data_IF_265457894170
#
_entry.id   IF_265457894170
#
_cell.length_a   1.000
_cell.length_b   1.000
_cell.length_c   1.000
_cell.angle_alpha   90.00
_cell.angle_beta   90.00
_cell.angle_gamma   90.00
#
_symmetry.space_group_name_H-M   'P 1'
#
loop_
_entity.id
_entity.type
_entity.pdbx_description
1 polymer ?
#
# COMPACT_ATOMS: atom_id res chain seq x y z
N UNK A 1 -7.36 2.00 -9.86
CA UNK A 1 -7.47 0.95 -11.83
C UNK A 1 -7.69 1.23 -12.59
N UNK A 2 -6.83 2.09 -13.34
CA UNK A 2 -7.62 2.99 -14.57
C UNK A 2 -8.56 2.74 -15.22
N UNK A 3 -9.02 1.07 -15.20
CA UNK A 3 -9.72 0.52 -16.89
C UNK A 3 -10.45 -0.53 -15.94
N UNK A 4 -10.65 -0.93 -14.70
CA UNK A 4 -11.54 -1.16 -14.35
C UNK A 4 -13.03 -1.38 -13.88
N UNK A 5 -13.57 0.45 -14.11
CA UNK A 5 -14.98 0.82 -13.84
C UNK A 5 -15.35 0.95 -15.19
N UNK A 6 -14.51 1.29 -16.72
CA UNK A 6 -14.99 2.18 -17.51
C UNK A 6 -15.97 0.95 -18.32
N UNK A 7 -16.08 -0.55 -18.07
CA UNK A 7 -17.02 -1.46 -18.23
C UNK A 7 -18.13 -1.27 -17.53
N UNK A 8 -18.31 -1.11 -16.21
CA UNK A 8 -19.54 -0.13 -15.48
C UNK A 8 -20.17 0.80 -16.13
N UNK A 9 -19.59 1.79 -16.59
CA UNK A 9 -19.76 2.51 -17.08
C UNK A 9 -20.30 2.55 -18.68
N UNK A 10 -19.94 1.26 -19.59
CA UNK A 10 -20.34 0.80 -21.07
C UNK A 10 -21.49 0.10 -20.42
N UNK A 11 -21.76 -0.39 -19.48
CA UNK A 11 -23.41 -1.21 -19.33
C UNK A 11 -24.58 -0.37 -18.57
N UNK A 12 -23.79 0.34 -18.25
CA UNK A 12 -24.79 2.02 -17.58
C UNK A 12 -25.68 2.06 -19.14
N UNK A 13 -24.39 2.21 -20.37
CA UNK A 13 -24.92 2.95 -21.55
C UNK A 13 -25.70 2.41 -22.15
N UNK A 14 -25.51 0.92 -21.75
CA UNK A 14 -25.86 -0.20 -22.86
C UNK A 14 -27.72 -0.80 -22.03
N UNK A 15 -27.79 0.11 -21.21
CA UNK A 15 -29.12 -0.40 -20.09
C UNK A 15 -29.99 1.07 -20.30
N UNK A 16 -29.13 2.27 -20.51
CA UNK A 16 -30.70 3.29 -21.21
C UNK A 16 -30.65 3.10 -22.40
N UNK A 17 -30.08 2.35 -23.45
CA UNK A 17 -30.53 2.35 -24.88
C UNK A 17 -31.51 1.69 -24.78
N UNK A 18 -31.97 0.66 -24.11
CA UNK A 18 -32.99 0.14 -24.53
C UNK A 18 -34.32 1.06 -24.30
N UNK A 19 -34.24 2.33 -23.46
CA UNK A 19 -34.91 3.02 -23.13
C UNK A 19 -34.79 4.21 -24.23
N UNK A 20 -33.69 5.35 -24.50
CA UNK A 20 -33.34 6.21 -25.25
C UNK A 20 -32.54 5.22 -26.70
N UNK A 21 -32.98 5.87 -27.79
CA UNK A 21 -32.53 5.23 -29.03
C UNK A 21 -31.34 6.50 -29.25
N UNK A 22 -29.89 6.23 -29.87
CA UNK A 22 -28.70 7.15 -29.78
C UNK A 22 -27.72 6.30 -30.52
N UNK A 23 -26.31 6.68 -31.04
CA UNK A 23 -25.05 5.72 -31.34
C UNK A 23 -24.75 4.75 -31.02
N UNK A 24 -24.14 3.96 -31.19
CA UNK A 24 -23.43 3.01 -30.93
C UNK A 24 -22.68 2.97 -30.41
N UNK A 25 -21.74 4.47 -30.62
CA UNK A 25 -20.43 5.19 -30.01
C UNK A 25 -20.42 5.57 -28.84
N UNK A 26 -21.63 6.05 -28.12
CA UNK A 26 -22.36 6.70 -27.01
C UNK A 26 -21.85 5.58 -25.68
N UNK A 27 -21.66 4.35 -26.09
CA UNK A 27 -20.97 3.39 -25.12
C UNK A 27 -20.00 3.69 -24.72
N UNK A 28 -19.03 4.44 -25.91
CA UNK A 28 -17.56 4.29 -25.53
C UNK A 28 -17.67 5.54 -24.72
N UNK A 29 -18.69 6.66 -24.78
CA UNK A 29 -18.89 7.99 -23.86
C UNK A 29 -19.12 7.50 -22.31
N UNK A 30 -19.45 6.55 -22.02
CA UNK A 30 -20.13 5.94 -20.71
C UNK A 30 -19.06 5.08 -20.41
N UNK A 31 -18.15 4.48 -21.16
CA UNK A 31 -16.71 3.77 -20.91
C UNK A 31 -16.15 5.17 -20.37
N UNK A 32 -15.81 5.49 -21.25
CA UNK A 32 -14.78 6.87 -20.67
C UNK A 32 -14.66 7.65 -19.39
N UNK A 33 -16.45 8.03 -19.40
CA UNK A 33 -16.71 8.60 -18.24
C UNK A 33 -16.85 7.57 -16.90
N UNK A 34 -17.02 6.24 -17.12
CA UNK A 34 -16.40 5.24 -15.95
C UNK A 34 -15.31 5.34 -15.66
N UNK A 35 -13.94 5.68 -16.30
CA UNK A 35 -12.23 5.95 -15.95
C UNK A 35 -11.95 7.41 -15.83
N UNK A 36 -12.95 8.31 -16.12
CA UNK A 36 -12.18 9.69 -15.85
C UNK A 36 -11.95 10.06 -14.62
N UNK A 37 -12.55 9.21 -13.39
CA UNK A 37 -12.11 9.98 -12.03
C UNK A 37 -10.54 9.70 -11.81
N UNK A 38 -9.98 8.24 -12.21
CA UNK A 38 -8.99 7.82 -12.28
C UNK A 38 -7.81 8.36 -13.07
N UNK A 39 -8.37 9.17 -13.69
CA UNK A 39 -7.13 10.29 -14.78
C UNK A 39 -6.33 10.90 -13.55
N UNK A 40 -7.06 11.09 -12.15
CA UNK A 40 -6.12 11.21 -10.91
C UNK A 40 -4.46 10.76 -11.10
N UNK A 41 -4.80 9.65 -11.10
CA UNK A 41 -3.60 9.11 -11.18
C UNK A 41 -1.91 9.28 -11.37
N UNK A 42 -2.41 9.80 -12.44
CA UNK A 42 -1.60 11.04 -13.31
C UNK A 42 -0.94 11.87 -12.43
N UNK A 43 -1.65 12.71 -12.11
CA UNK A 43 -1.56 13.85 -11.04
C UNK A 43 -0.77 13.28 -9.91
N UNK A 44 -1.39 11.95 -9.06
CA UNK A 44 -0.66 11.40 -7.92
C UNK A 44 0.53 10.94 -8.04
N UNK A 45 0.89 9.90 -9.40
CA UNK A 45 1.82 9.20 -9.61
C UNK A 45 3.19 10.23 -10.01
N UNK A 46 2.93 11.29 -10.69
CA UNK A 46 3.95 12.47 -11.39
C UNK A 46 3.58 13.58 -10.79
N UNK A 47 3.23 14.28 -9.69
CA UNK A 47 3.16 15.05 -9.06
C UNK A 47 3.14 15.40 -7.43
N UNK A 48 1.89 14.39 -7.28
CA UNK A 48 1.74 14.48 -5.84
C UNK A 48 1.38 13.53 -5.04
N UNK A 49 2.08 12.46 -4.36
CA UNK A 49 1.48 11.29 -4.13
C UNK A 49 1.51 11.19 -2.14
N UNK A 50 1.13 12.93 -2.03
CA UNK A 50 1.36 12.72 -0.43
C UNK A 50 0.05 12.48 0.24
N UNK A 51 -0.72 12.68 -0.96
CA UNK A 51 -2.74 12.38 -0.41
C UNK A 51 -3.26 11.25 -1.45
N UNK A 52 -3.58 10.75 -0.80
CA UNK A 52 -4.44 9.43 -1.68
C UNK A 52 -5.18 9.97 -2.87
N UNK A 53 -5.23 9.33 -3.77
CA UNK A 53 -6.03 9.75 -5.23
C UNK A 53 -7.65 9.84 -5.06
N UNK A 54 -8.13 8.87 -4.10
CA UNK A 54 -9.54 8.93 -3.12
C UNK A 54 -9.97 9.95 -2.46
N UNK A 55 -9.10 10.76 -2.21
CA UNK A 55 -8.61 12.38 -1.68
C UNK A 55 -9.11 13.24 -2.35
N UNK A 56 -9.19 13.20 -3.59
CA UNK A 56 -8.77 13.91 -4.83
C UNK A 56 -10.41 14.33 -5.35
N UNK A 57 -10.32 15.50 -5.34
CA UNK A 57 -11.95 15.94 -6.66
C UNK A 57 -12.46 14.79 -7.46
N UNK A 58 -11.54 14.46 -8.09
CA UNK A 58 -12.05 13.37 -9.33
C UNK A 58 -12.73 12.56 -9.01
N UNK A 59 -12.39 12.12 -7.42
CA UNK A 59 -12.84 10.84 -6.69
C UNK A 59 -14.29 12.02 -6.08
N UNK A 60 -14.63 12.64 -6.23
CA UNK A 60 -16.22 13.09 -5.94
C UNK A 60 -16.74 13.04 -6.89
N UNK A 61 -18.73 12.58 -6.42
CA UNK A 61 -19.86 12.81 -6.83
C UNK A 61 -20.07 14.05 -7.24
N UNK A 62 -19.49 14.83 -6.20
CA UNK A 62 -20.12 17.01 -6.79
C UNK A 62 -20.12 17.17 -8.13
N UNK A 63 -18.85 17.04 -8.57
CA UNK A 63 -18.42 17.59 -10.09
C UNK A 63 -19.31 17.02 -10.97
N UNK A 64 -19.73 15.07 -11.14
CA UNK A 64 -20.21 14.57 -11.67
C UNK A 64 -21.76 14.93 -11.33
N UNK A 65 -22.52 15.07 -10.33
CA UNK A 65 -23.64 15.74 -10.09
C UNK A 65 -24.42 17.11 -10.74
N UNK A 66 -23.07 17.57 -10.77
CA UNK A 66 -23.14 19.48 -11.55
C UNK A 66 -23.20 18.99 -13.06
N UNK A 67 -22.66 18.06 -13.80
CA UNK A 67 -21.95 17.77 -15.09
C UNK A 67 -23.80 17.02 -15.31
N UNK A 68 -24.36 16.08 -14.53
CA UNK A 68 -25.34 15.38 -14.62
C UNK A 68 -26.44 16.51 -15.25
N UNK A 69 -26.51 17.12 -13.94
CA UNK A 69 -27.56 18.48 -13.98
C UNK A 69 -27.57 19.32 -15.64
N UNK A 70 -26.19 19.81 -15.64
CA UNK A 70 -25.45 20.39 -16.87
C UNK A 70 -26.47 19.75 -18.33
N UNK A 71 -26.18 18.19 -18.31
CA UNK A 71 -26.98 17.43 -19.11
C UNK A 71 -28.10 17.54 -19.34
N UNK A 72 -28.81 17.60 -18.30
CA UNK A 72 -29.96 17.27 -18.02
C UNK A 72 -30.89 18.79 -18.70
N UNK A 73 -30.41 19.83 -18.79
CA UNK A 73 -30.20 21.44 -18.73
C UNK A 73 -30.18 21.40 -20.25
N UNK A 74 -29.20 20.98 -20.81
CA UNK A 74 -28.50 21.35 -22.76
C UNK A 74 -29.42 20.11 -23.60
N UNK A 75 -30.18 20.02 -23.96
CA UNK A 75 -30.89 19.34 -25.76
C UNK A 75 -29.96 18.87 -26.29
N UNK A 76 -28.60 19.30 -27.09
CA UNK A 76 -28.25 19.11 -28.35
C UNK A 76 -27.13 18.74 -27.12
N UNK A 77 -26.92 18.16 -26.54
CA UNK A 77 -25.26 16.90 -25.57
C UNK A 77 -25.99 16.45 -24.71
N UNK A 78 -27.86 16.38 -24.19
CA UNK A 78 -28.25 15.56 -23.38
C UNK A 78 -27.55 14.15 -23.20
N UNK A 79 -27.57 13.32 -24.12
CA UNK A 79 -27.46 12.29 -24.01
C UNK A 79 -25.80 11.86 -23.76
N UNK A 80 -24.91 12.20 -24.38
CA UNK A 80 -23.69 12.01 -23.65
C UNK A 80 -23.03 12.06 -23.22
N UNK A 81 -24.01 14.22 -22.14
CA UNK A 81 -22.87 14.09 -20.96
C UNK A 81 -23.78 13.46 -19.74
N UNK A 82 -25.41 13.10 -19.81
CA UNK A 82 -26.08 12.04 -18.86
C UNK A 82 -24.77 10.77 -18.91
N UNK A 83 -24.84 10.43 -20.14
CA UNK A 83 -23.82 8.74 -19.96
C UNK A 83 -22.26 9.00 -19.20
N UNK A 84 -21.38 9.64 -19.68
CA UNK A 84 -20.48 10.14 -19.35
C UNK A 84 -20.66 10.99 -17.29
N UNK A 85 -21.22 11.13 -17.20
CA UNK A 85 -21.73 11.71 -15.85
C UNK A 85 -21.85 10.18 -14.79
N UNK A 86 -23.32 9.64 -15.65
CA UNK A 86 -23.41 7.78 -15.03
C UNK A 86 -22.24 7.41 -14.95
N UNK A 87 -21.47 7.04 -15.42
CA UNK A 87 -19.99 6.57 -15.78
C UNK A 87 -19.78 7.18 -14.87
N UNK A 88 -18.60 8.41 -14.76
CA UNK A 88 -18.11 8.47 -13.79
C UNK A 88 -18.77 8.50 -12.36
N UNK A 89 -19.85 8.45 -12.24
CA UNK A 89 -20.84 8.45 -10.71
C UNK A 89 -20.42 7.14 -10.36
N UNK A 90 -20.77 5.87 -11.46
CA UNK A 90 -20.43 4.43 -11.47
C UNK A 90 -19.29 4.18 -10.58
N UNK A 91 -18.00 4.89 -11.46
CA UNK A 91 -16.81 4.40 -10.50
C UNK A 91 -16.65 4.96 -9.08
N UNK A 92 -17.10 6.07 -8.83
CA UNK A 92 -17.25 6.86 -7.63
C UNK A 92 -17.62 5.15 -6.40
N UNK A 93 -18.78 5.43 -7.07
CA UNK A 93 -19.64 4.61 -5.76
C UNK A 93 -19.20 3.07 -5.96
N UNK A 94 -18.53 2.38 -7.18
CA UNK A 94 -17.77 1.18 -7.03
C UNK A 94 -16.85 1.83 -5.82
N UNK A 95 -16.27 2.56 -6.03
CA UNK A 95 -14.68 2.76 -4.80
C UNK A 95 -15.60 2.83 -3.83
N UNK A 96 -16.72 3.51 -3.38
CA UNK A 96 -17.19 3.29 -1.93
C UNK A 96 -17.19 2.25 -1.08
N UNK A 97 -18.13 1.29 -2.06
CA UNK A 97 -18.71 -0.08 -2.14
C UNK A 97 -17.26 -0.69 -1.91
N UNK A 98 -16.31 -0.88 -2.19
CA UNK A 98 -15.15 -1.45 -2.15
C UNK A 98 -13.97 -0.82 -1.34
N UNK A 99 -14.09 0.44 -1.12
CA UNK A 99 -12.98 1.16 -0.11
C UNK A 99 -13.52 2.19 0.20
N UNK A 100 -12.73 3.19 1.09
CA UNK A 100 -12.96 4.83 1.29
C UNK A 100 -12.90 5.67 0.34
N UNK A 101 -13.92 6.36 0.08
CA UNK A 101 -13.61 7.54 -0.91
C UNK A 101 -13.96 8.80 -0.14
N UNK A 102 -13.20 10.14 -0.62
CA UNK A 102 -13.56 11.34 -0.06
C UNK A 102 -15.14 12.37 -1.18
N UNK A 103 -16.27 11.43 -0.85
CA UNK A 103 -17.20 10.89 -2.24
C UNK A 103 -18.07 12.92 -2.26
N UNK A 104 -17.46 13.68 -1.26
CA UNK A 104 -18.14 15.03 -1.44
C UNK A 104 -17.61 15.87 -1.27
N UNK A 105 -15.75 15.96 -1.67
CA UNK A 105 -15.52 17.42 -1.91
C UNK A 105 -15.72 17.99 -2.74
N UNK A 106 -15.97 19.47 -2.76
CA UNK A 106 -14.98 19.99 -1.65
C UNK A 106 -15.59 20.49 -0.25
N UNK A 107 -16.95 20.20 0.08
CA UNK A 107 -17.40 19.87 1.17
C UNK A 107 -17.27 19.66 2.57
N UNK A 108 -16.81 18.42 2.32
CA UNK A 108 -16.01 17.63 3.26
C UNK A 108 -14.93 16.55 2.77
N UNK A 109 -13.97 16.65 3.73
CA UNK A 109 -12.88 15.52 3.44
C UNK A 109 -13.35 14.24 3.93
N UNK A 110 -14.18 13.98 4.68
CA UNK A 110 -14.67 12.72 5.41
C UNK A 110 -14.60 11.42 4.59
N UNK A 111 -13.79 10.25 4.66
CA UNK A 111 -13.96 9.18 3.63
C UNK A 111 -14.98 8.27 4.26
N UNK A 112 -15.90 8.06 2.73
CA UNK A 112 -16.80 7.22 3.24
C UNK A 112 -16.78 5.92 2.10
N UNK A 113 -17.11 4.79 2.66
CA UNK A 113 -16.87 3.22 2.27
C UNK A 113 -17.91 2.25 3.36
N UNK A 114 -17.56 1.26 2.73
CA UNK A 114 -18.31 0.04 3.09
C UNK A 114 -16.73 -0.92 3.91
N UNK A 115 -16.47 -0.57 4.54
CA UNK A 115 -14.89 -1.35 5.36
C UNK A 115 -15.46 -2.84 5.50
N UNK A 116 -16.28 -3.35 5.97
CA UNK A 116 -16.70 -4.89 6.02
C UNK A 116 -16.23 -5.80 4.64
N UNK A 117 -16.08 -5.16 3.85
CA UNK A 117 -15.39 -6.67 2.29
C UNK A 117 -13.95 -6.54 2.89
N UNK A 118 -13.66 -7.06 3.33
CA UNK A 118 -12.29 -7.31 3.72
C UNK A 118 -11.29 -6.66 2.46
N UNK A 119 -10.53 -5.87 2.19
CA UNK A 119 -9.63 -5.63 1.19
C UNK A 119 -8.63 -6.89 1.11
N UNK A 120 -8.81 -7.53 0.26
CA UNK A 120 -7.71 -8.82 -0.74
C UNK A 120 -8.14 -8.12 -1.94
N UNK A 121 -6.72 -7.80 -2.15
CA UNK A 121 -6.46 -7.41 -3.85
C UNK A 121 -7.10 -8.61 -4.81
N UNK A 122 -7.46 -9.60 -4.17
CA UNK A 122 -8.37 -10.50 -4.95
C UNK A 122 -10.00 -10.70 -5.24
N UNK A 123 -10.16 -9.67 -4.09
CA UNK A 123 -11.65 -9.92 -4.14
C UNK A 123 -12.52 -8.37 -4.97
N UNK A 124 -11.24 -7.68 -4.97
CA UNK A 124 -11.87 -6.12 -5.64
C UNK A 124 -11.28 -6.59 -7.13
N UNK A 125 -10.05 -7.36 -7.28
CA UNK A 125 -9.77 -7.45 -8.54
C UNK A 125 -10.87 -8.85 -9.72
N UNK A 126 -11.34 -9.83 -8.99
CA UNK A 126 -12.37 -10.75 -8.92
C UNK A 126 -13.99 -9.96 -9.19
N UNK A 127 -14.09 -9.21 -8.97
CA UNK A 127 -15.32 -8.06 -8.95
C UNK A 127 -14.94 -7.50 -10.25
N UNK A 128 -13.76 -6.57 -10.76
CA UNK A 128 -13.55 -6.14 -12.02
C UNK A 128 -13.73 -7.16 -13.22
N UNK A 129 -13.18 -8.12 -12.57
CA UNK A 129 -13.06 -9.27 -13.83
C UNK A 129 -14.43 -9.72 -14.63
N UNK A 130 -14.79 -10.23 -13.30
CA UNK A 130 -16.52 -10.54 -13.62
C UNK A 130 -17.05 -9.06 -14.23
N UNK A 131 -16.94 -7.65 -14.18
CA UNK A 131 -17.54 -6.93 -14.90
C UNK A 131 -17.26 -7.10 -16.45
N UNK A 132 -15.97 -6.93 -16.55
CA UNK A 132 -14.88 -7.13 -17.53
C UNK A 132 -15.32 -8.42 -18.16
N UNK A 133 -15.88 -9.46 -17.68
CA UNK A 133 -16.26 -10.40 -18.34
C UNK A 133 -18.48 -10.33 -18.94
N UNK A 134 -18.93 -9.33 -18.24
CA UNK A 134 -19.85 -8.86 -18.64
C UNK A 134 -20.05 -8.25 -20.08
N UNK A 135 -19.34 -7.02 -20.06
CA UNK A 135 -18.85 -5.70 -21.00
C UNK A 135 -18.46 -6.75 -22.39
N UNK A 136 -17.67 -7.79 -22.21
CA UNK A 136 -17.31 -8.97 -23.16
C UNK A 136 -18.25 -9.86 -24.22
N UNK A 137 -19.19 -9.77 -23.35
CA UNK A 137 -20.26 -10.96 -23.56
C UNK A 137 -21.51 -9.87 -24.12
N UNK A 138 -21.46 -8.84 -24.22
CA UNK A 138 -22.62 -7.94 -25.24
C UNK A 138 -21.73 -7.70 -26.32
N UNK A 139 -20.50 -8.50 -26.86
CA UNK A 139 -19.54 -8.31 -27.90
C UNK A 139 -19.35 -9.52 -28.35
N UNK A 140 -19.43 -10.75 -27.83
CA UNK A 140 -18.51 -11.85 -28.52
C UNK A 140 -19.97 -13.16 -28.71
N UNK A 141 -20.24 -13.80 -29.51
CA UNK A 141 -21.09 -15.02 -29.41
C UNK A 141 -21.28 -15.75 -28.55
N UNK A 142 -22.17 -16.05 -27.99
CA UNK A 142 -22.83 -16.92 -26.73
C UNK A 142 -21.92 -17.92 -26.21
N UNK A 143 -21.31 -18.79 -27.10
CA UNK A 143 -20.19 -20.11 -27.02
C UNK A 143 -18.59 -19.58 -26.46
N UNK A 144 -17.80 -18.80 -27.31
CA UNK A 144 -16.95 -18.18 -27.14
C UNK A 144 -16.58 -17.32 -25.56
N UNK A 145 -18.03 -16.79 -25.54
CA UNK A 145 -17.89 -16.33 -23.80
C UNK A 145 -17.59 -17.15 -22.80
N UNK A 146 -18.30 -18.21 -22.90
CA UNK A 146 -18.37 -19.29 -21.80
C UNK A 146 -17.21 -19.71 -21.29
N UNK A 147 -16.09 -19.83 -21.91
CA UNK A 147 -15.00 -20.70 -22.41
C UNK A 147 -13.82 -19.62 -21.92
N UNK A 148 -13.87 -18.37 -22.65
CA UNK A 148 -13.33 -17.58 -22.46
C UNK A 148 -12.78 -16.68 -20.80
N UNK A 149 -14.20 -16.69 -20.44
CA UNK A 149 -14.59 -16.05 -19.28
C UNK A 149 -14.12 -16.76 -17.95
N UNK A 150 -14.69 -17.76 -17.89
CA UNK A 150 -14.06 -18.99 -16.89
C UNK A 150 -12.87 -19.03 -16.75
N UNK A 151 -12.18 -19.40 -18.23
CA UNK A 151 -10.43 -19.75 -18.09
C UNK A 151 -9.98 -18.01 -17.57
N UNK A 152 -10.14 -17.14 -18.12
CA UNK A 152 -9.69 -15.78 -17.89
C UNK A 152 -9.47 -15.46 -16.22
N UNK A 153 -11.23 -15.71 -15.55
CA UNK A 153 -11.51 -15.65 -14.38
C UNK A 153 -10.57 -16.01 -13.69
N UNK A 154 -10.58 -18.35 -13.58
CA UNK A 154 -9.86 -18.75 -12.89
C UNK A 154 -8.24 -18.39 -12.67
N UNK A 155 -7.82 -17.76 -13.78
CA UNK A 155 -6.47 -18.07 -14.06
C UNK A 155 -6.20 -16.80 -13.65
N UNK A 156 -6.56 -15.49 -13.72
CA UNK A 156 -6.56 -14.36 -13.07
C UNK A 156 -6.92 -14.16 -11.25
N UNK A 157 -7.92 -14.95 -10.92
CA UNK A 157 -8.25 -15.29 -10.09
C UNK A 157 -7.56 -15.91 -8.69
N UNK A 158 -6.31 -16.83 -9.47
CA UNK A 158 -4.99 -17.62 -9.01
C UNK A 158 -4.21 -16.96 -8.88
N UNK A 159 -3.68 -16.25 -9.57
CA UNK A 159 -2.94 -15.32 -9.67
C UNK A 159 -2.44 -14.50 -8.46
N UNK A 160 -3.93 -13.61 -8.50
CA UNK A 160 -4.67 -12.56 -7.64
C UNK A 160 -4.18 -13.05 -5.85
N UNK A 161 -4.59 -14.58 -6.02
CA UNK A 161 -5.08 -15.45 -4.50
C UNK A 161 -3.73 -15.23 -4.37
N UNK A 162 -3.09 -15.92 -5.29
CA UNK A 162 -1.53 -16.01 -4.87
C UNK A 162 -0.38 -15.08 -4.57
N UNK A 163 -0.37 -13.78 -5.47
CA UNK A 163 -0.03 -12.62 -4.82
C UNK A 163 -0.37 -12.21 -3.27
N UNK A 164 -1.83 -12.15 -3.50
CA UNK A 164 -2.12 -11.79 -1.97
C UNK A 164 -2.01 -12.65 -1.01
N UNK A 165 -1.42 -13.93 -1.39
CA UNK A 165 -1.01 -14.96 0.36
C UNK A 165 0.67 -14.45 0.26
N UNK A 166 0.73 -14.06 -0.66
CA UNK A 166 2.17 -13.72 -0.71
C UNK A 166 3.17 -12.38 -0.82
N UNK A 167 2.01 -11.48 -0.73
CA UNK A 167 1.80 -9.84 -0.37
C UNK A 167 2.45 -9.89 1.27
N UNK A 168 3.39 -9.06 1.50
CA UNK A 168 3.18 -8.23 3.04
C UNK A 168 2.09 -7.42 3.36
N UNK A 169 1.51 -7.66 4.52
CA UNK A 169 0.22 -6.92 4.31
C UNK A 169 0.40 -6.32 5.88
N UNK A 170 0.75 -4.49 5.05
CA UNK A 170 0.87 -3.62 6.10
C UNK A 170 -0.55 -3.31 6.74
N UNK A 171 -0.56 -3.14 7.94
CA UNK A 171 -1.63 -2.76 8.85
C UNK A 171 -2.01 -1.22 8.50
N UNK A 172 -2.64 -1.02 7.24
CA UNK A 172 -3.17 0.21 6.58
C UNK A 172 -3.47 1.59 7.46
N UNK A 173 -4.35 0.50 8.64
CA UNK A 173 -5.38 1.50 9.75
C UNK A 173 -4.07 2.25 10.18
N UNK A 174 -2.87 1.64 10.74
CA UNK A 174 -1.84 2.52 11.70
C UNK A 174 -1.46 3.43 10.46
N UNK A 175 -0.73 3.07 9.21
CA UNK A 175 -0.17 4.01 8.13
C UNK A 175 -1.12 5.45 7.89
N UNK A 176 -2.45 5.64 7.84
CA UNK A 176 -3.38 6.81 7.27
C UNK A 176 -4.39 7.22 8.20
N UNK A 177 -4.63 6.07 9.39
CA UNK A 177 -5.64 6.80 10.05
C UNK A 177 -4.73 7.94 11.21
N UNK A 178 -5.62 8.21 11.93
CA UNK A 178 -5.11 9.59 13.21
C UNK A 178 -5.43 9.02 14.25
N UNK A 179 -4.73 8.09 14.99
CA UNK A 179 -5.06 7.02 16.19
C UNK A 179 -5.62 8.13 17.46
N UNK A 180 -5.22 9.00 17.88
CA UNK A 180 -4.98 10.04 18.88
C UNK A 180 -6.19 10.98 18.24
N UNK A 181 -6.55 10.99 17.33
CA UNK A 181 -7.64 12.30 16.80
C UNK A 181 -6.96 13.69 17.06
N UNK A 182 -5.68 14.14 16.69
CA UNK A 182 -4.82 15.60 16.93
C UNK A 182 -4.74 16.13 15.56
N UNK A 183 -4.86 15.19 14.39
CA UNK A 183 -5.48 15.55 13.45
C UNK A 183 -3.70 15.58 12.55
N UNK A 184 -3.02 15.14 12.90
CA UNK A 184 -1.81 14.29 12.11
C UNK A 184 -2.31 12.86 12.09
N UNK A 185 -1.59 12.14 10.89
CA UNK A 185 -2.01 11.10 9.66
C UNK A 185 -0.77 10.47 10.56
N UNK A 186 -0.82 9.09 11.41
CA UNK A 186 0.06 8.37 12.01
C UNK A 186 1.45 8.12 11.31
N UNK A 187 1.30 8.23 10.20
CA UNK A 187 2.94 8.70 9.43
C UNK A 187 3.95 9.23 9.54
N UNK A 188 3.11 10.67 9.75
CA UNK A 188 4.09 12.06 10.11
C UNK A 188 3.80 12.33 11.47
N UNK A 189 3.32 11.41 12.07
CA UNK A 189 2.65 11.78 14.12
C UNK A 189 4.01 10.93 14.53
N UNK A 190 4.45 11.66 15.91
CA UNK A 190 5.81 11.06 16.56
C UNK A 190 5.08 10.53 17.92
N UNK A 191 3.90 11.09 18.04
CA UNK A 191 3.15 10.48 19.40
C UNK A 191 2.05 9.72 18.80
N UNK A 192 1.94 8.77 18.38
CA UNK A 192 0.64 7.86 18.41
C UNK A 192 -0.66 7.98 18.91
N UNK A 193 -0.31 7.44 19.99
CA UNK A 193 -1.40 7.47 20.89
C UNK A 193 -2.13 8.90 21.77
N UNK A 194 -0.63 9.67 21.13
CA UNK A 194 -1.10 10.81 22.31
C UNK A 194 -0.66 10.74 24.34
N UNK A 195 -0.34 9.98 24.46
CA UNK A 195 0.57 9.75 25.49
C UNK A 195 1.29 10.82 26.04
N UNK A 196 2.15 11.73 24.89
CA UNK A 196 3.29 12.77 25.30
C UNK A 196 4.97 11.99 25.18
N UNK A 197 4.79 10.32 24.97
CA UNK A 197 6.21 9.72 24.93
C UNK A 197 6.41 9.86 23.23
N UNK A 198 7.52 10.24 22.65
CA UNK A 198 7.86 9.84 21.04
C UNK A 198 7.81 8.37 20.90
N UNK A 199 7.42 8.01 19.93
CA UNK A 199 7.21 6.07 19.45
C UNK A 199 8.35 5.64 19.19
N UNK A 200 9.93 6.47 18.94
CA UNK A 200 10.94 5.89 19.30
C UNK A 200 11.31 5.17 20.53
N UNK A 201 10.76 5.63 22.36
CA UNK A 201 11.26 5.56 23.08
C UNK A 201 9.85 4.93 23.52
N UNK A 202 8.46 5.02 23.43
CA UNK A 202 7.56 4.31 23.36
C UNK A 202 7.53 2.89 23.63
N UNK A 203 6.95 1.95 24.77
CA UNK A 203 7.12 0.42 24.60
C UNK A 203 5.92 0.26 24.16
N UNK A 204 4.29 1.35 24.41
CA UNK A 204 3.70 0.50 23.84
C UNK A 204 2.59 1.54 22.73
N UNK A 205 3.18 1.95 21.50
CA UNK A 205 3.00 2.90 20.58
C UNK A 205 1.38 3.52 20.02
N UNK A 206 0.68 2.02 20.69
CA UNK A 206 -0.66 2.22 20.22
C UNK A 206 -1.69 2.03 21.03
N UNK A 207 -1.17 2.02 22.32
CA UNK A 207 -2.05 2.14 23.54
C UNK A 207 -3.05 0.91 23.85
N UNK A 208 -2.38 0.06 23.36
CA UNK A 208 -3.10 -1.18 22.78
C UNK A 208 -3.06 -1.97 24.08
N UNK A 209 -1.99 -1.71 25.30
CA UNK A 209 -1.75 -2.73 26.21
C UNK A 209 -0.72 -3.79 26.61
N UNK A 210 -0.26 -3.63 24.93
CA UNK A 210 0.71 -4.64 24.83
C UNK A 210 2.34 -4.00 24.33
N UNK A 211 3.52 -4.91 24.39
CA UNK A 211 4.89 -4.08 24.44
C UNK A 211 4.74 -4.58 23.06
N UNK A 212 5.75 -3.15 22.25
CA UNK A 212 6.26 -3.62 21.02
C UNK A 212 6.48 -4.46 20.70
N UNK A 213 7.72 -5.18 21.09
CA UNK A 213 8.13 -6.68 21.00
C UNK A 213 7.01 -7.50 20.88
N UNK A 214 6.24 -7.63 21.38
CA UNK A 214 5.00 -8.67 21.32
C UNK A 214 4.48 -8.10 19.88
N UNK A 215 4.12 -7.19 19.24
CA UNK A 215 3.61 -6.54 18.07
C UNK A 215 4.09 -7.06 17.24
N UNK A 216 5.54 -6.73 17.36
CA UNK A 216 6.64 -6.60 16.43
C UNK A 216 6.99 -8.31 15.99
N UNK A 217 7.09 -9.28 16.71
CA UNK A 217 6.93 -10.46 16.91
C UNK A 217 6.02 -10.80 16.11
N UNK A 218 4.59 -10.93 16.06
CA UNK A 218 3.29 -11.23 14.93
C UNK A 218 3.81 -9.94 13.98
N UNK A 219 4.48 -9.63 13.96
CA UNK A 219 4.33 -8.91 12.38
C UNK A 219 5.52 -9.52 11.65
N UNK A 220 6.74 -10.12 12.29
CA UNK A 220 7.97 -10.60 11.54
C UNK A 220 6.99 -12.39 11.34
N UNK A 221 6.20 -12.76 11.57
CA UNK A 221 5.44 -13.99 11.22
C UNK A 221 4.36 -14.05 10.30
N UNK A 222 4.13 -12.53 10.29
CA UNK A 222 3.27 -12.20 9.04
C UNK A 222 4.07 -11.97 7.99
N UNK A 223 5.24 -11.63 7.78
CA UNK A 223 5.82 -11.51 6.43
C UNK A 223 6.89 -12.31 6.25
N UNK A 224 6.20 -13.25 6.43
CA UNK A 224 6.86 -14.95 6.01
C UNK A 224 6.70 -14.91 4.83
N UNK A 225 7.17 -15.33 3.68
CA UNK A 225 6.69 -15.21 2.52
C UNK A 225 6.20 -14.70 1.87
N UNK A 226 6.80 -13.33 2.27
CA UNK A 226 6.49 -12.27 1.14
C UNK A 226 7.68 -12.02 -0.25
N UNK A 227 6.77 -12.15 -1.25
CA UNK A 227 8.32 -11.89 -2.40
C UNK A 227 9.02 -10.76 -2.73
N UNK A 228 9.85 -11.34 -3.07
CA UNK A 228 11.09 -9.86 -3.35
C UNK A 228 10.73 -8.62 -4.55
N UNK A 229 11.12 -7.78 -4.14
CA UNK A 229 10.52 -6.79 -5.31
C UNK A 229 11.99 -6.06 -6.30
N UNK A 230 12.03 -7.33 -6.98
CA UNK A 230 13.09 -7.13 -8.18
C UNK A 230 13.05 -5.86 -8.70
N UNK A 231 12.14 -4.46 -8.62
CA UNK A 231 12.21 -3.52 -8.71
C UNK A 231 13.48 -2.31 -8.06
N UNK A 232 13.63 -2.81 -7.16
CA UNK A 232 14.21 -2.23 -6.24
C UNK A 232 13.45 -0.45 -5.87
N UNK A 233 11.87 -0.65 -5.55
CA UNK A 233 11.06 0.56 -5.54
C UNK A 233 11.20 1.42 -6.92
N UNK A 234 12.23 0.93 -8.10
CA UNK A 234 12.06 2.14 -9.41
C UNK A 234 10.69 1.68 -10.12
N UNK A 235 10.09 0.80 -10.22
CA UNK A 235 8.83 0.52 -10.90
C UNK A 235 7.33 1.57 -10.29
N UNK A 236 7.34 2.64 -10.16
CA UNK A 236 6.52 3.72 -9.30
C UNK A 236 5.74 3.27 -7.97
N UNK A 237 6.55 2.55 -7.60
CA UNK A 237 6.44 2.33 -6.47
C UNK A 237 5.17 0.90 -6.41
N UNK A 238 4.88 0.14 -7.23
CA UNK A 238 3.74 -0.37 -7.75
C UNK A 238 4.13 -1.89 -6.91
N UNK A 239 5.52 -2.42 -7.27
CA UNK A 239 5.65 -3.25 -6.31
C UNK A 239 5.42 -3.38 -4.71
N UNK A 240 5.82 -2.56 -4.09
CA UNK A 240 5.56 -1.79 -2.83
C UNK A 240 3.90 -1.97 -2.40
N UNK A 241 3.44 -1.08 -3.11
CA UNK A 241 1.92 -1.04 -3.15
C UNK A 241 1.38 -2.51 -3.04
N UNK A 242 1.47 -3.49 -3.99
CA UNK A 242 0.90 -5.07 -3.93
C UNK A 242 1.88 -6.09 -2.75
N UNK A 243 2.57 -5.41 -1.88
CA UNK A 243 2.93 -6.10 -0.73
C UNK A 243 4.72 -6.60 -1.25
N UNK A 244 5.51 -6.47 -2.47
CA UNK A 244 6.74 -6.80 -2.29
C UNK A 244 7.44 -6.18 -1.09
N UNK A 245 8.92 -6.82 -1.25
CA UNK A 245 9.28 -6.29 -0.18
C UNK A 245 10.82 -6.29 -1.00
N UNK A 246 11.83 -5.55 -0.62
CA UNK A 246 13.10 -5.94 -0.16
C UNK A 246 13.61 -5.98 0.90
N UNK A 247 14.86 -6.21 1.33
CA UNK A 247 15.64 -6.09 2.55
C UNK A 247 15.32 -4.96 3.48
N UNK A 248 15.34 -3.56 2.64
CA UNK A 248 15.20 -2.42 3.25
C UNK A 248 13.75 -1.76 3.76
N UNK A 249 12.79 -2.35 3.03
CA UNK A 249 11.63 -1.99 3.00
C UNK A 249 10.62 -3.18 3.72
N UNK A 250 11.25 -4.40 3.99
CA UNK A 250 10.77 -5.07 5.23
C UNK A 250 11.02 -4.83 6.50
N UNK A 251 12.41 -4.00 6.50
CA UNK A 251 12.49 -3.59 8.06
C UNK A 251 11.44 -2.36 7.95
N UNK A 252 11.23 -1.08 7.18
CA UNK A 252 10.79 -0.22 7.45
C UNK A 252 9.29 -0.70 7.49
N UNK A 253 8.51 -1.82 7.12
CA UNK A 253 7.53 -2.03 7.09
C UNK A 253 6.79 -2.78 8.44
N UNK A 254 7.86 -3.73 9.20
CA UNK A 254 7.89 -4.88 10.34
C UNK A 254 7.85 -3.53 11.57
N UNK A 255 9.07 -2.34 11.56
CA UNK A 255 8.55 -1.58 12.07
C UNK A 255 7.37 -0.39 11.90
N UNK A 256 7.05 -0.21 10.73
CA UNK A 256 5.71 0.60 10.97
C UNK A 256 4.53 -0.05 11.25
N UNK A 257 4.08 -1.11 10.91
CA UNK A 257 3.32 -2.36 11.87
C UNK A 257 3.15 -2.07 12.95
N UNK A 258 4.13 -1.45 13.88
CA UNK A 258 4.32 -1.49 15.26
C UNK A 258 4.35 0.17 15.43
N UNK A 259 3.81 1.38 14.68
CA UNK A 259 3.65 2.50 15.02
C UNK A 259 5.23 2.83 14.87
N UNK A 260 6.23 2.61 14.05
CA UNK A 260 7.61 3.23 14.47
C UNK A 260 8.10 3.43 12.71
N UNK A 261 8.04 4.87 12.37
CA UNK A 261 7.65 4.96 10.88
C UNK A 261 9.71 5.32 11.03
N UNK A 262 10.15 4.57 10.46
CA UNK A 262 11.49 4.72 10.02
C UNK A 262 12.10 5.73 9.62
N UNK A 263 11.31 6.26 8.32
CA UNK A 263 11.36 7.06 7.28
C UNK A 263 11.41 8.44 7.82
N UNK A 264 10.22 9.14 8.78
CA UNK A 264 10.35 9.97 9.14
C UNK A 264 11.21 10.17 10.55
N UNK A 265 11.50 9.31 10.87
CA UNK A 265 12.29 9.40 12.44
C UNK A 265 14.25 9.33 11.37
N UNK A 266 14.65 9.15 10.27
CA UNK A 266 15.70 9.74 9.46
C UNK A 266 15.18 11.07 8.68
N UNK A 267 13.93 11.59 8.49
CA UNK A 267 13.95 12.80 8.26
C UNK A 267 13.95 13.82 8.85
N UNK A 268 13.49 13.36 10.44
CA UNK A 268 13.44 14.63 11.38
C UNK A 268 14.68 14.39 11.76
N UNK A 269 15.62 13.75 11.97
CA UNK A 269 17.11 13.27 12.31
C UNK A 269 18.42 14.02 11.45
N UNK A 270 18.03 13.79 10.05
CA UNK A 270 18.46 14.67 8.88
C UNK A 270 18.12 16.25 9.08
N UNK A 271 16.68 16.68 9.48
CA UNK A 271 16.78 18.11 9.39
C UNK A 271 17.62 18.60 10.49
N UNK A 272 17.99 17.68 11.83
CA UNK A 272 18.97 18.32 12.81
C UNK A 272 20.11 18.11 12.37
N UNK A 273 20.64 17.12 11.73
CA UNK A 273 21.78 16.85 11.41
C UNK A 273 22.08 15.75 10.00
N UNK A 274 22.09 16.82 8.91
CA UNK A 274 22.38 16.69 7.54
C UNK A 274 23.96 15.48 7.39
N UNK A 275 24.38 15.78 8.27
CA UNK A 275 25.92 15.44 7.77
C UNK A 275 25.98 13.44 7.55
N UNK A 276 26.60 12.93 7.20
CA UNK A 276 26.91 11.74 7.03
C UNK A 276 25.64 10.97 6.11
N UNK A 277 24.52 11.27 5.92
CA UNK A 277 23.61 11.01 4.54
C UNK A 277 24.35 10.72 3.72
N UNK A 278 23.63 10.01 2.74
CA UNK A 278 24.29 10.02 0.92
C UNK A 278 23.33 11.04 0.58
N UNK A 279 21.96 10.68 0.78
CA UNK A 279 20.75 11.06 -0.23
C UNK A 279 20.43 12.01 1.33
N UNK A 280 19.72 12.92 0.72
CA UNK A 280 18.49 14.12 1.23
C UNK A 280 17.05 13.43 1.42
N UNK A 281 16.37 13.72 1.90
CA UNK A 281 14.49 13.67 2.24
C UNK A 281 13.98 13.60 0.72
N UNK A 282 14.27 14.58 -0.22
CA UNK A 282 13.53 14.67 -1.45
C UNK A 282 14.22 13.46 -2.42
N UNK A 283 15.33 13.00 -2.32
CA UNK A 283 15.62 11.71 -3.07
C UNK A 283 14.77 10.39 -3.01
N UNK A 284 14.36 9.87 -2.91
CA UNK A 284 13.38 8.54 -3.73
C UNK A 284 14.05 7.64 -3.05
N UNK A 285 15.82 7.41 -2.77
CA UNK A 285 16.71 6.42 -1.97
C UNK A 285 16.71 6.78 -0.89
N UNK A 286 16.06 8.07 -0.38
CA UNK A 286 16.29 8.64 1.10
C UNK A 286 16.29 7.49 1.77
N UNK A 287 15.09 6.85 2.18
CA UNK A 287 14.81 5.92 3.00
C UNK A 287 15.01 4.64 2.63
N UNK A 288 15.66 3.95 1.40
CA UNK A 288 15.64 2.84 0.91
C UNK A 288 17.00 2.65 1.25
N UNK A 289 17.87 3.57 0.91
CA UNK A 289 19.60 3.93 1.51
C UNK A 289 19.84 2.60 2.75
N UNK A 290 20.58 1.86 2.53
CA UNK A 290 21.33 1.13 4.06
C UNK A 290 22.25 1.79 5.31
N UNK A 291 22.99 2.65 3.97
CA UNK A 291 23.90 3.77 4.64
C UNK A 291 23.35 4.73 5.22
N UNK A 292 22.38 5.67 4.76
CA UNK A 292 21.46 6.54 5.11
C UNK A 292 20.91 5.70 6.46
N UNK A 293 19.94 4.55 6.65
CA UNK A 293 19.48 4.18 7.60
C UNK A 293 20.60 3.80 9.28
N UNK A 294 21.28 3.28 8.66
CA UNK A 294 22.79 2.97 9.60
C UNK A 294 23.48 4.50 10.31
N UNK A 295 23.50 5.46 8.99
CA UNK A 295 24.08 6.47 9.34
C UNK A 295 22.90 7.72 10.88
N UNK A 296 21.76 7.61 10.64
CA UNK A 296 20.98 7.70 11.45
C UNK A 296 21.10 7.14 12.89
N UNK A 297 20.67 6.05 13.10
CA UNK A 297 21.36 4.77 14.27
C UNK A 297 22.28 5.21 15.27
N UNK A 298 23.86 5.60 14.03
CA UNK A 298 24.72 6.28 14.50
C UNK A 298 24.11 7.66 15.66
N UNK A 299 23.77 8.69 14.90
CA UNK A 299 23.63 9.83 15.27
C UNK A 299 22.19 9.39 16.87
N UNK A 300 21.60 8.29 16.57
CA UNK A 300 20.32 8.41 17.72
C UNK A 300 20.90 7.44 18.10
N UNK A 301 21.88 7.03 18.58
CA UNK A 301 23.02 6.17 19.10
C UNK A 301 22.12 4.68 19.49
N UNK A 302 21.61 4.34 18.70
CA UNK A 302 21.24 3.47 18.02
C UNK A 302 21.83 2.10 17.56
N UNK A 303 22.88 2.37 16.76
CA UNK A 303 24.14 1.65 16.10
C UNK A 303 24.65 0.78 17.02
N UNK A 304 24.73 -0.12 17.17
CA UNK A 304 26.19 -1.24 18.24
C UNK A 304 26.80 -1.74 17.04
N UNK A 305 28.22 -1.85 17.71
CA UNK A 305 29.59 -2.68 17.06
C UNK A 305 29.48 -4.14 17.21
N UNK A 306 29.68 -4.85 15.80
CA UNK A 306 29.18 -5.76 15.00
C UNK A 306 30.31 -7.42 16.42
N UNK A 307 30.37 -6.56 17.44
CA UNK A 307 30.89 -7.69 18.61
C UNK A 307 29.67 -7.61 19.58
N UNK A 308 28.41 -6.80 19.55
CA UNK A 308 27.76 -6.44 20.57
C UNK A 308 26.94 -7.53 20.79
N UNK A 309 26.23 -7.64 22.31
CA UNK A 309 25.38 -8.99 22.39
C UNK A 309 24.10 -8.68 21.61
N UNK A 310 23.72 -9.66 20.55
CA UNK A 310 22.69 -10.12 19.64
C UNK A 310 21.10 -10.04 20.61
N UNK A 311 20.29 -9.09 20.03
CA UNK A 311 18.79 -9.21 21.02
C UNK A 311 18.18 -9.29 19.53
N UNK A 312 16.85 -10.02 20.19
CA UNK A 312 15.50 -10.25 19.34
C UNK A 312 15.05 -9.29 18.75
N UNK A 313 14.76 -8.53 17.24
CA UNK A 313 14.42 -7.86 16.26
C UNK A 313 15.42 -6.70 16.36
N UNK A 314 17.22 -6.94 17.00
CA UNK A 314 18.19 -5.50 16.01
C UNK A 314 18.05 -6.04 14.68
N UNK A 315 18.47 -4.73 13.53
CA UNK A 315 18.77 -5.00 12.63
C UNK A 315 20.29 -4.91 12.05
N UNK A 316 20.18 -6.48 11.26
CA UNK A 316 21.68 -6.73 11.13
C UNK A 316 22.43 -6.02 9.41
N UNK A 317 23.49 -5.39 9.69
CA UNK A 317 24.03 -4.53 8.63
C UNK A 317 25.39 -5.52 8.42
N UNK A 318 25.16 -6.14 6.64
CA UNK A 318 26.25 -6.76 6.50
C UNK A 318 27.24 -6.50 5.68
N UNK A 319 28.22 -6.82 5.58
CA UNK A 319 29.31 -5.93 4.44
C UNK A 319 28.93 -5.65 2.47
N UNK A 320 27.92 -6.84 2.17
CA UNK A 320 27.38 -6.55 1.28
C UNK A 320 26.65 -4.69 1.02
N UNK A 321 26.12 -5.28 2.21
CA UNK A 321 25.30 -3.78 2.32
C UNK A 321 23.86 -4.25 2.33
N UNK A 322 23.16 -5.53 2.45
CA UNK A 322 21.70 -6.11 2.63
C UNK A 322 21.91 -6.02 4.54
N UNK A 323 20.74 -5.56 4.65
CA UNK A 323 19.93 -5.73 5.74
C UNK A 323 19.17 -7.32 5.91
N UNK A 324 18.89 -7.40 7.73
CA UNK A 324 18.70 -8.27 7.97
C UNK A 324 17.55 -7.86 9.32
N UNK A 325 16.00 -8.93 9.63
CA UNK A 325 15.78 -8.55 11.34
C UNK A 325 16.17 -10.39 12.01
N UNK A 326 17.21 -9.57 12.87
CA UNK A 326 17.59 -10.81 13.92
C UNK A 326 16.67 -11.44 14.26
N UNK A 327 16.10 -13.20 14.76
CA UNK A 327 15.27 -13.44 15.78
C UNK A 327 15.78 -14.74 16.46
N UNK A 328 15.33 -15.32 17.30
CA UNK A 328 15.38 -16.55 17.62
C UNK A 328 14.07 -17.44 17.34
N UNK A 329 14.54 -18.72 17.14
CA UNK A 329 13.27 -19.49 16.55
C UNK A 329 13.92 -21.02 17.50
N UNK A 330 13.34 -21.03 18.24
CA UNK A 330 13.53 -22.42 19.25
C UNK A 330 15.04 -22.74 19.81
N UNK A 331 15.55 -21.45 20.03
CA UNK A 331 16.57 -21.23 20.66
C UNK A 331 17.71 -21.15 19.99
N UNK A 332 17.35 -21.25 17.97
CA UNK A 332 18.33 -21.25 17.33
C UNK A 332 18.75 -19.47 16.81
N UNK A 333 19.45 -19.04 16.40
CA UNK A 333 19.96 -17.84 16.17
C UNK A 333 19.69 -17.72 14.32
N UNK A 334 18.51 -16.63 14.37
CA UNK A 334 18.22 -16.81 12.96
C UNK A 334 17.86 -15.49 12.12
N UNK A 335 17.99 -15.06 11.13
CA UNK A 335 17.39 -14.01 10.53
C UNK A 335 16.34 -14.37 9.86
N UNK A 336 15.35 -13.10 9.96
CA UNK A 336 14.46 -12.66 8.52
C UNK A 336 15.08 -11.58 7.29
N UNK A 337 15.22 -12.97 6.49
CA UNK A 337 15.80 -11.91 5.06
C UNK A 337 15.02 -12.24 3.98
N UNK A 338 15.40 -11.08 2.86
CA UNK A 338 14.70 -11.86 1.70
C UNK A 338 15.93 -11.06 0.88
N UNK A 339 15.63 -11.52 -0.33
CA UNK A 339 16.94 -11.63 -1.01
C UNK A 339 16.57 -11.96 -3.15
N UNK A 340 17.57 -11.02 -3.71
CA UNK A 340 17.08 -11.83 -5.25
C UNK A 340 17.43 -13.21 -5.36
N UNK A 341 18.09 -13.64 -4.65
CA UNK A 341 18.15 -15.08 -4.99
C UNK A 341 16.97 -16.14 -4.61
N UNK A 342 16.38 -15.64 -3.22
CA UNK A 342 15.68 -16.10 -2.39
C UNK A 342 14.35 -14.99 -3.02
N UNK A 343 13.20 -15.22 -3.76
CA UNK A 343 12.21 -14.11 -3.77
C UNK A 343 11.02 -14.59 -2.66
N UNK A 344 11.09 -15.47 -1.67
CA UNK A 344 10.17 -15.34 -0.58
C UNK A 344 11.00 -14.83 1.10
N UNK A 345 10.96 -13.46 1.48
CA UNK A 345 11.13 -13.52 2.64
C UNK A 345 10.86 -14.92 3.75
N UNK A 346 12.02 -15.04 4.80
CA UNK A 346 12.40 -16.43 5.27
C UNK A 346 13.25 -16.42 6.54
N UNK A 347 12.94 -16.98 7.44
CA UNK A 347 14.28 -17.66 8.06
C UNK A 347 15.75 -18.34 7.88
N UNK A 348 16.54 -17.61 8.21
CA UNK A 348 17.65 -18.11 7.35
C UNK A 348 18.11 -18.25 8.94
N UNK A 349 19.45 -19.49 9.23
CA UNK A 349 20.57 -19.14 10.21
C UNK A 349 21.23 -18.36 9.59
N UNK A 350 21.51 -17.72 11.28
CA UNK A 350 21.82 -16.01 11.03
C UNK A 350 23.83 -16.62 10.95
N UNK A 351 24.33 -17.69 10.93
CA UNK A 351 25.78 -17.99 10.47
C UNK A 351 25.56 -17.90 8.56
N UNK A 352 24.59 -18.84 8.25
CA UNK A 352 24.83 -18.55 7.07
C UNK A 352 24.83 -17.44 6.26
N UNK A 353 23.66 -16.17 6.57
CA UNK A 353 24.00 -15.15 6.39
C UNK A 353 24.80 -14.61 6.12
N UNK A 354 25.75 -14.60 7.77
CA UNK A 354 26.53 -13.97 7.78
C UNK A 354 27.86 -14.12 6.35
N UNK A 355 28.18 -15.37 6.78
CA UNK A 355 29.19 -16.10 5.89
C UNK A 355 28.65 -15.40 4.24
N UNK A 356 27.38 -15.26 3.97
CA UNK A 356 26.78 -15.31 2.68
C UNK A 356 27.19 -13.71 2.10
N UNK A 357 26.80 -12.78 3.24
CA UNK A 357 27.34 -11.48 2.62
C UNK A 357 28.30 -10.34 3.43
N UNK A 358 29.48 -11.66 3.72
CA UNK A 358 30.80 -11.63 3.88
C UNK A 358 31.08 -11.12 5.70
N UNK A 359 29.94 -10.88 6.20
CA UNK A 359 30.21 -10.77 7.68
C UNK A 359 29.03 -8.89 8.10
N UNK A 360 29.26 -8.96 9.52
CA UNK A 360 28.05 -7.88 10.09
C UNK A 360 29.29 -7.14 10.23
N UNK A 361 28.77 -5.84 9.76
CA UNK A 361 29.34 -4.31 9.83
C UNK A 361 28.33 -3.51 11.31
N UNK A 362 27.78 -4.15 11.63
CA UNK A 362 26.69 -3.31 12.57
C UNK A 362 25.57 -4.23 13.19
N UNK A 363 25.34 -3.84 14.12
CA UNK A 363 23.71 -3.79 14.81
C UNK A 363 22.78 -2.76 14.74
N UNK A 364 21.52 -2.65 14.78
CA UNK A 364 20.57 -1.39 14.96
C UNK A 364 19.31 -1.85 15.97
N UNK A 365 19.75 -1.69 17.46
CA UNK A 365 18.51 -2.05 18.26
C UNK A 365 17.77 -0.52 18.59
N UNK A 366 16.95 -0.76 18.11
CA UNK A 366 15.54 0.03 18.24
C UNK A 366 14.56 0.05 19.52
N UNK A 367 13.99 -1.70 19.53
CA UNK A 367 13.18 -1.51 20.53
C UNK A 367 14.09 -1.73 22.08
N UNK A 368 13.59 -0.58 23.18
CA UNK A 368 14.22 -0.60 24.25
C UNK A 368 13.95 -2.01 24.66
N UNK A 369 12.91 -2.89 24.85
CA UNK A 369 13.15 -4.13 25.50
C UNK A 369 13.22 -5.46 24.95
N UNK A 370 14.24 -6.66 25.11
CA UNK A 370 13.99 -7.49 24.55
C UNK A 370 12.40 -8.60 24.78
N UNK A 371 12.24 -9.29 23.84
CA UNK A 371 10.73 -10.22 24.04
C UNK A 371 11.24 -11.19 25.16
N UNK A 372 10.41 -11.14 25.81
CA UNK A 372 10.32 -11.84 26.73
C UNK A 372 9.02 -12.54 26.90
N UNK A 373 9.30 -13.68 25.87
CA UNK A 373 7.98 -15.08 25.93
C UNK A 373 7.68 -15.33 27.14
N UNK A 374 6.84 -14.55 27.88
CA UNK A 374 5.90 -15.52 29.19
C UNK A 374 5.42 -16.45 28.76
N UNK A 375 5.91 -17.83 28.14
CA UNK A 375 5.46 -18.41 28.56
C UNK A 375 4.77 -19.44 29.82
#
# INVERSE_FOLDING_TARGET
MIIAHGPLGYLIAYGIRKRWTFPTWYYWVGFVGGIFPDIDLFYFYWVDSSRSHHQLITHSLVPYVIVLLFGLSVRKVRIPVILFALGSMSHVLADVLTGYVAAFQPFTPVMIGVPAWGYSLATSGFAEVVIILLMLGTLLPRRAWLILSLTSLVSIGGVFTWMNQHSYKSNGALYYSDVDADGVLNVDDRDLDGDGTVNIIDNDIDNDGQDNSVDFYLELFSAEGALFDYSFGHLIEVPLRVGLVNDVVLVHRAFANVGLFISQEMTNDYAARPSGYRYDPTDNRFAEDTANMLNWMKHTQHALPADAPRQEFDIVFFQSGQIAIFSRVNGEDVVLDVDSSHPLARYEPYDFVVQREGGVTAFGRILPKPYHKRY
#
